data_IF_431454218750
#
_entry.id   IF_431454218750
#
_cell.length_a   1.000
_cell.length_b   1.000
_cell.length_c   1.000
_cell.angle_alpha   90.00
_cell.angle_beta   90.00
_cell.angle_gamma   90.00
#
_symmetry.space_group_name_H-M   'P 1'
#
loop_
_entity.id
_entity.type
_entity.pdbx_description
1 polymer ?
#
# COMPACT_ATOMS: atom_id res chain seq x y z
N UNK A 1 -37.74 -30.17 -35.34
CA UNK A 1 -36.95 -30.28 -34.20
C UNK A 1 -35.28 -29.87 -34.64
N UNK A 2 -34.74 -29.27 -34.89
CA UNK A 2 -33.42 -28.85 -35.74
C UNK A 2 -31.88 -29.40 -34.26
N UNK A 3 -31.49 -29.68 -34.57
CA UNK A 3 -30.31 -30.41 -33.30
C UNK A 3 -29.47 -29.23 -33.05
N UNK A 4 -29.11 -29.18 -31.64
CA UNK A 4 -28.69 -28.45 -31.26
C UNK A 4 -26.96 -28.72 -31.50
N UNK A 5 -26.04 -28.21 -32.52
CA UNK A 5 -24.68 -28.23 -32.57
C UNK A 5 -23.82 -28.02 -31.03
N UNK A 6 -23.18 -29.97 -31.34
CA UNK A 6 -22.56 -29.97 -30.23
C UNK A 6 -21.41 -29.73 -30.30
N UNK A 7 -20.42 -28.65 -30.62
CA UNK A 7 -18.93 -28.27 -30.40
C UNK A 7 -18.76 -27.97 -29.12
N UNK A 8 -18.50 -28.30 -28.13
CA UNK A 8 -18.07 -28.01 -27.07
C UNK A 8 -16.52 -28.02 -27.06
N UNK A 9 -16.03 -26.98 -28.05
CA UNK A 9 -14.55 -27.09 -27.26
C UNK A 9 -14.55 -26.57 -26.23
N UNK A 10 -14.03 -27.61 -25.63
CA UNK A 10 -13.20 -27.28 -24.45
C UNK A 10 -11.71 -26.41 -24.41
N UNK A 11 -12.33 -24.85 -23.41
CA UNK A 11 -11.00 -23.63 -24.34
C UNK A 11 -10.36 -24.66 -23.40
N UNK A 12 -9.03 -24.24 -24.21
CA UNK A 12 -7.64 -24.60 -23.46
C UNK A 12 -7.57 -23.73 -22.23
N UNK A 13 -7.23 -24.50 -21.04
CA UNK A 13 -6.75 -23.89 -20.33
C UNK A 13 -5.83 -22.62 -20.56
N UNK A 14 -4.51 -22.57 -21.37
CA UNK A 14 -3.73 -21.71 -21.67
C UNK A 14 -4.08 -19.84 -22.35
N UNK A 15 -5.47 -20.52 -22.94
CA UNK A 15 -5.96 -19.37 -23.85
C UNK A 15 -7.11 -18.41 -22.78
N UNK A 16 -7.00 -19.22 -22.22
CA UNK A 16 -9.09 -17.85 -20.81
C UNK A 16 -7.70 -16.55 -20.56
N UNK A 17 -8.64 -16.25 -20.58
CA UNK A 17 -7.57 -14.69 -19.67
C UNK A 17 -7.51 -14.53 -18.30
N UNK A 18 -8.58 -15.18 -17.74
CA UNK A 18 -8.86 -15.58 -15.91
C UNK A 18 -8.90 -16.83 -15.89
N UNK A 19 -8.34 -17.13 -15.30
CA UNK A 19 -8.50 -18.67 -14.49
C UNK A 19 -8.91 -18.67 -12.68
N UNK A 20 -9.87 -19.32 -12.67
CA UNK A 20 -10.40 -19.71 -11.02
C UNK A 20 -9.90 -20.37 -10.64
N UNK A 21 -8.85 -20.08 -9.67
CA UNK A 21 -8.33 -21.15 -8.54
C UNK A 21 -9.05 -21.38 -7.45
N UNK A 22 -9.93 -22.55 -7.43
CA UNK A 22 -10.32 -22.57 -6.03
C UNK A 22 -9.70 -23.70 -4.89
N UNK A 23 -9.15 -23.06 -3.93
CA UNK A 23 -8.52 -23.63 -3.30
C UNK A 23 -9.03 -23.90 -1.42
N UNK A 24 -9.28 -24.70 -1.41
CA UNK A 24 -9.34 -25.43 0.18
C UNK A 24 -8.10 -24.95 1.35
N UNK A 25 -8.77 -24.47 2.31
CA UNK A 25 -7.81 -24.13 3.42
C UNK A 25 -8.55 -24.19 4.52
N UNK A 26 -8.57 -25.18 5.62
CA UNK A 26 -8.93 -25.47 6.70
C UNK A 26 -10.88 -25.73 6.79
N UNK A 27 -10.97 -26.14 5.41
CA UNK A 27 -12.45 -26.49 5.20
C UNK A 27 -13.10 -24.95 4.45
N UNK A 28 -12.57 -23.99 4.47
CA UNK A 28 -13.27 -22.88 3.71
C UNK A 28 -12.80 -22.61 1.72
N UNK A 29 -13.51 -22.59 1.53
CA UNK A 29 -13.05 -22.41 -0.22
C UNK A 29 -12.70 -20.86 0.01
N UNK A 30 -11.29 -20.90 -0.87
CA UNK A 30 -10.94 -19.50 -1.15
C UNK A 30 -10.95 -19.55 -2.49
N UNK A 31 -11.81 -18.46 -3.00
CA UNK A 31 -11.30 -18.21 -4.62
C UNK A 31 -10.56 -17.47 -4.86
N UNK A 32 -10.18 -17.85 -5.59
CA UNK A 32 -8.65 -17.14 -6.38
C UNK A 32 -8.55 -16.08 -7.80
N UNK A 33 -8.91 -15.51 -8.29
CA UNK A 33 -9.12 -14.97 -10.00
C UNK A 33 -7.15 -14.84 -10.16
N UNK A 34 -6.65 -15.86 -11.06
CA UNK A 34 -5.66 -15.55 -11.23
C UNK A 34 -5.35 -15.17 -12.97
N UNK A 35 -4.94 -14.15 -13.09
CA UNK A 35 -4.77 -13.10 -14.45
C UNK A 35 -3.92 -13.95 -15.38
N UNK A 36 -4.00 -14.29 -16.71
CA UNK A 36 -2.92 -15.44 -17.17
C UNK A 36 -2.28 -14.42 -18.23
N UNK A 37 -1.01 -14.65 -18.97
CA UNK A 37 0.17 -14.32 -19.76
C UNK A 37 -1.07 -14.07 -20.90
N UNK A 38 -1.99 -14.40 -21.22
CA UNK A 38 -2.32 -14.25 -22.42
C UNK A 38 -3.52 -12.80 -22.35
N UNK A 39 -3.90 -13.31 -20.77
CA UNK A 39 -4.94 -11.40 -20.72
C UNK A 39 -3.79 -10.72 -21.08
N UNK A 40 -2.35 -10.73 -20.37
CA UNK A 40 -1.26 -9.58 -20.23
C UNK A 40 -1.38 -8.54 -21.75
N UNK A 41 -0.74 -9.84 -22.39
CA UNK A 41 -0.48 -9.65 -23.56
C UNK A 41 -1.29 -9.11 -24.82
N UNK A 42 -2.65 -9.70 -24.78
CA UNK A 42 -3.71 -9.10 -25.69
C UNK A 42 -4.44 -8.34 -26.01
N UNK A 43 -3.61 -6.84 -25.21
CA UNK A 43 -4.27 -5.43 -25.26
C UNK A 43 -6.24 -5.50 -24.61
N UNK A 44 -6.28 -7.05 -24.21
CA UNK A 44 -7.81 -6.51 -23.85
C UNK A 44 -7.88 -5.42 -23.21
N UNK A 45 -7.17 -5.39 -21.84
CA UNK A 45 -7.25 -4.59 -21.00
C UNK A 45 -7.27 -3.26 -21.26
N UNK A 46 -6.78 -2.52 -22.32
CA UNK A 46 -6.74 -1.27 -22.83
C UNK A 46 -7.82 -0.87 -23.97
N UNK A 47 -8.57 -1.80 -23.83
CA UNK A 47 -9.99 -1.87 -24.87
C UNK A 47 -11.07 -1.40 -24.20
N UNK A 48 -10.78 -1.53 -22.61
CA UNK A 48 -11.72 -1.18 -21.42
C UNK A 48 -11.47 0.25 -20.98
N UNK A 49 -12.75 0.91 -20.50
CA UNK A 49 -12.13 1.99 -19.40
C UNK A 49 -12.52 1.90 -18.49
N UNK A 50 -11.43 2.79 -17.53
CA UNK A 50 -11.09 1.52 -16.24
C UNK A 50 -12.69 1.75 -15.38
N UNK A 51 -13.59 1.96 -15.18
CA UNK A 51 -15.29 2.08 -14.93
C UNK A 51 -15.44 0.40 -15.50
N UNK A 52 -15.45 0.26 -16.74
CA UNK A 52 -15.76 -1.06 -17.50
C UNK A 52 -15.31 -1.87 -16.75
N UNK A 53 -13.63 -1.88 -16.68
CA UNK A 53 -12.47 -2.77 -16.01
C UNK A 53 -13.25 -2.94 -14.55
N UNK A 54 -13.25 -2.04 -13.78
CA UNK A 54 -13.63 -2.93 -12.21
C UNK A 54 -15.07 -3.09 -12.25
N UNK A 55 -15.78 -2.68 -13.16
CA UNK A 55 -17.42 -3.43 -13.29
C UNK A 55 -17.30 -4.65 -13.42
N UNK A 56 -16.14 -5.23 -14.19
CA UNK A 56 -15.76 -6.66 -14.67
C UNK A 56 -15.12 -7.12 -13.57
N UNK A 57 -14.34 -6.76 -13.09
CA UNK A 57 -13.68 -7.09 -12.14
C UNK A 57 -14.63 -7.44 -10.63
N UNK A 58 -15.26 -6.69 -10.52
CA UNK A 58 -16.41 -6.72 -9.39
C UNK A 58 -17.27 -7.78 -9.54
N UNK A 59 -17.88 -7.56 -10.74
CA UNK A 59 -18.57 -9.13 -11.18
C UNK A 59 -18.20 -10.47 -11.03
N UNK A 60 -16.58 -10.32 -10.94
CA UNK A 60 -15.97 -11.98 -11.23
C UNK A 60 -16.21 -11.90 -9.16
N UNK A 61 -16.68 -11.04 -8.25
CA UNK A 61 -16.66 -11.29 -6.99
C UNK A 61 -17.47 -11.80 -6.52
N UNK A 62 -18.64 -11.86 -7.48
CA UNK A 62 -20.05 -12.50 -7.05
C UNK A 62 -20.06 -13.84 -7.62
N UNK A 63 -18.98 -14.72 -7.04
CA UNK A 63 -18.54 -16.00 -7.51
C UNK A 63 -19.25 -16.94 -6.29
N UNK A 64 -20.37 -17.44 -6.97
CA UNK A 64 -21.08 -18.60 -5.92
C UNK A 64 -19.83 -19.77 -5.33
N UNK A 65 -20.63 -20.97 -4.09
CA UNK A 65 -19.78 -21.96 -3.83
C UNK A 65 -19.39 -23.34 -5.19
N UNK A 66 -20.53 -22.96 -5.91
CA UNK A 66 -20.92 -23.88 -6.70
C UNK A 66 -19.82 -23.31 -8.57
N UNK A 67 -18.95 -22.36 -8.51
CA UNK A 67 -18.29 -21.73 -9.02
C UNK A 67 -19.11 -20.94 -10.19
N UNK A 68 -20.57 -20.49 -10.26
CA UNK A 68 -21.45 -19.75 -10.93
C UNK A 68 -20.88 -18.19 -10.60
N UNK A 69 -20.60 -17.74 -11.09
CA UNK A 69 -20.83 -16.17 -11.16
C UNK A 69 -21.98 -15.56 -11.85
N UNK A 70 -22.60 -14.82 -10.62
CA UNK A 70 -24.48 -14.44 -11.20
C UNK A 70 -24.21 -13.11 -9.96
N UNK A 71 -24.42 -12.11 -11.08
CA UNK A 71 -24.62 -10.51 -10.85
C UNK A 71 -25.34 -9.84 -11.44
N UNK A 72 -26.68 -9.33 -10.48
CA UNK A 72 -27.81 -8.31 -11.34
C UNK A 72 -27.30 -6.47 -11.10
N UNK A 73 -27.90 -6.26 -12.45
CA UNK A 73 -26.98 -4.88 -12.24
C UNK A 73 -26.99 -4.14 -11.17
N UNK A 74 -28.30 -3.77 -10.23
CA UNK A 74 -28.50 -3.37 -8.85
C UNK A 74 -27.53 -3.47 -7.77
N UNK A 75 -27.10 -5.13 -7.82
CA UNK A 75 -26.13 -5.45 -6.90
C UNK A 75 -24.62 -4.71 -7.04
N UNK A 76 -24.24 -4.83 -8.76
CA UNK A 76 -23.21 -4.16 -9.18
C UNK A 76 -22.82 -2.60 -8.39
N UNK A 77 -24.02 -2.05 -9.16
CA UNK A 77 -24.21 -0.55 -8.79
C UNK A 77 -24.09 -0.22 -7.25
N UNK A 78 -24.78 -1.26 -6.29
CA UNK A 78 -24.33 -1.01 -4.87
C UNK A 78 -23.37 -1.00 -4.66
N UNK A 79 -22.30 -2.24 -5.04
CA UNK A 79 -21.17 -2.70 -4.64
C UNK A 79 -19.88 -1.57 -5.05
N UNK A 80 -20.31 -0.57 -6.09
CA UNK A 80 -19.28 0.47 -6.64
C UNK A 80 -19.83 1.65 -6.14
N UNK A 81 -21.21 1.58 -5.78
CA UNK A 81 -21.21 2.80 -5.20
C UNK A 81 -21.90 3.99 -6.28
N UNK A 82 -22.36 3.20 -6.80
CA UNK A 82 -22.76 3.84 -8.68
C UNK A 82 -24.16 3.96 -8.30
N UNK A 83 -24.94 4.68 -9.85
CA UNK A 83 -25.85 4.35 -10.47
C UNK A 83 -26.63 3.32 -11.22
N UNK A 84 -27.57 3.00 -11.25
CA UNK A 84 -27.60 1.75 -11.49
C UNK A 84 -28.01 1.62 -13.37
N UNK A 85 -28.18 2.72 -13.64
CA UNK A 85 -28.56 3.17 -15.13
C UNK A 85 -27.06 3.17 -16.05
N UNK A 86 -26.20 3.93 -14.78
CA UNK A 86 -25.05 4.01 -15.20
C UNK A 86 -24.33 2.42 -15.64
N UNK A 87 -24.40 1.80 -14.70
CA UNK A 87 -23.65 0.60 -14.12
C UNK A 87 -24.11 -0.92 -15.82
N UNK A 88 -25.54 -0.35 -15.78
CA UNK A 88 -26.25 -1.01 -17.10
C UNK A 88 -25.84 -0.47 -18.23
N UNK A 89 -26.01 0.28 -19.07
CA UNK A 89 -25.04 0.95 -19.95
C UNK A 89 -23.71 0.22 -20.01
N UNK A 90 -22.93 0.23 -19.09
CA UNK A 90 -21.67 -0.19 -19.16
C UNK A 90 -21.89 -1.43 -19.26
N UNK A 91 -22.65 -2.14 -18.39
CA UNK A 91 -22.76 -3.73 -18.77
C UNK A 91 -23.19 -4.06 -20.16
N UNK A 92 -24.13 -3.28 -21.18
CA UNK A 92 -24.44 -3.35 -22.29
C UNK A 92 -23.09 -2.95 -22.96
N UNK A 93 -22.31 -2.20 -22.94
CA UNK A 93 -20.86 -1.71 -23.44
C UNK A 93 -20.20 -3.44 -23.53
N UNK A 94 -19.65 -3.86 -22.10
CA UNK A 94 -19.47 -4.89 -22.19
C UNK A 94 -19.64 -6.54 -22.23
N UNK A 95 -21.03 -6.53 -22.78
CA UNK A 95 -21.46 -7.52 -23.66
C UNK A 95 -20.69 -7.67 -24.91
N UNK A 96 -20.74 -6.41 -25.45
CA UNK A 96 -20.59 -6.21 -27.20
C UNK A 96 -19.17 -6.35 -27.14
N UNK A 97 -18.17 -6.31 -26.04
CA UNK A 97 -16.88 -6.82 -26.31
C UNK A 97 -16.58 -8.00 -26.08
N UNK A 98 -15.72 -8.99 -27.46
CA UNK A 98 -15.33 -10.05 -27.43
C UNK A 98 -14.08 -10.08 -27.49
N UNK A 99 -13.76 -11.21 -26.72
CA UNK A 99 -12.60 -12.02 -26.57
C UNK A 99 -12.37 -13.79 -27.64
N UNK A 100 -11.41 -13.62 -28.03
CA UNK A 100 -11.23 -14.56 -28.81
C UNK A 100 -12.36 -15.16 -29.77
N UNK A 101 -13.00 -13.90 -30.30
CA UNK A 101 -14.52 -14.10 -30.90
C UNK A 101 -15.76 -14.36 -30.19
N UNK A 102 -15.70 -14.97 -28.83
CA UNK A 102 -17.03 -14.58 -28.48
C UNK A 102 -17.38 -13.54 -27.37
N UNK A 103 -18.58 -12.82 -27.27
CA UNK A 103 -18.92 -12.11 -25.78
C UNK A 103 -18.20 -12.60 -24.62
N UNK A 104 -17.63 -11.43 -23.78
CA UNK A 104 -17.22 -11.64 -22.23
C UNK A 104 -18.31 -11.54 -21.90
N UNK A 105 -19.17 -11.23 -22.04
CA UNK A 105 -20.06 -11.05 -20.86
C UNK A 105 -21.52 -11.65 -21.33
N UNK A 106 -22.88 -12.20 -21.06
CA UNK A 106 -23.81 -12.69 -21.46
C UNK A 106 -25.10 -12.41 -20.05
N UNK A 107 -25.95 -11.91 -20.84
CA UNK A 107 -27.36 -11.61 -19.53
C UNK A 107 -27.98 -12.57 -19.95
N UNK A 108 -28.79 -13.31 -18.71
CA UNK A 108 -29.48 -14.19 -18.54
C UNK A 108 -30.47 -13.81 -17.30
N UNK A 109 -31.95 -13.77 -17.45
CA UNK A 109 -33.13 -13.22 -17.06
C UNK A 109 -32.75 -11.78 -15.65
N UNK A 110 -32.48 -11.22 -16.53
CA UNK A 110 -31.41 -9.84 -15.20
C UNK A 110 -29.89 -10.08 -14.67
N UNK A 111 -29.48 -11.64 -15.23
CA UNK A 111 -28.25 -11.52 -14.06
C UNK A 111 -27.62 -11.41 -15.61
N UNK A 112 -25.76 -10.90 -14.82
CA UNK A 112 -25.21 -10.73 -15.88
C UNK A 112 -23.89 -11.95 -15.90
N UNK A 113 -23.29 -13.14 -16.61
CA UNK A 113 -22.51 -13.80 -16.53
C UNK A 113 -21.38 -14.07 -17.57
N UNK A 114 -19.98 -13.95 -17.00
CA UNK A 114 -18.70 -14.03 -17.58
C UNK A 114 -18.93 -14.61 -18.29
N UNK A 115 -18.25 -14.86 -19.94
CA UNK A 115 -18.32 -16.04 -20.59
C UNK A 115 -17.51 -17.12 -20.00
N UNK A 116 -17.77 -18.39 -20.36
CA UNK A 116 -16.56 -19.80 -20.53
C UNK A 116 -15.23 -19.70 -21.25
N UNK A 117 -15.41 -18.86 -21.92
CA UNK A 117 -13.97 -18.95 -22.50
C UNK A 117 -13.14 -17.74 -21.61
N UNK A 118 -13.35 -16.90 -20.79
CA UNK A 118 -12.81 -15.56 -20.49
C UNK A 118 -12.59 -16.39 -18.86
N UNK A 119 -13.73 -17.16 -17.75
CA UNK A 119 -13.08 -17.47 -16.82
C UNK A 119 -13.50 -19.16 -17.25
N UNK A 120 -11.95 -19.50 -17.08
CA UNK A 120 -11.70 -21.07 -17.03
C UNK A 120 -11.18 -21.34 -15.71
N UNK A 121 -12.34 -22.61 -15.10
CA UNK A 121 -11.53 -23.69 -13.86
C UNK A 121 -9.92 -23.83 -14.11
N UNK A 122 -9.17 -23.24 -13.13
CA UNK A 122 -7.76 -24.11 -12.92
C UNK A 122 -8.18 -25.28 -12.06
N UNK A 123 -8.07 -26.12 -12.96
CA UNK A 123 -7.57 -27.55 -12.14
C UNK A 123 -6.27 -27.57 -11.95
N UNK A 124 -5.78 -27.24 -10.76
CA UNK A 124 -4.58 -27.47 -10.60
C UNK A 124 -4.51 -29.49 -10.17
N UNK A 125 -3.66 -30.10 -11.39
CA UNK A 125 -3.68 -31.82 -10.84
C UNK A 125 -3.38 -31.99 -9.40
N UNK A 126 -4.12 -33.30 -8.58
CA UNK A 126 -4.03 -33.66 -7.40
C UNK A 126 -2.32 -33.92 -7.64
N UNK A 127 -1.70 -33.32 -6.26
CA UNK A 127 -0.11 -33.61 -6.18
C UNK A 127 0.04 -35.10 -6.39
N UNK A 128 0.57 -35.51 -7.19
CA UNK A 128 0.94 -36.91 -7.82
C UNK A 128 1.29 -38.03 -6.24
N UNK A 129 0.26 -38.87 -5.94
CA UNK A 129 0.79 -39.83 -4.65
C UNK A 129 2.74 -39.77 -4.63
N UNK A 130 2.77 -39.57 -3.16
CA UNK A 130 4.66 -39.75 -3.66
C UNK A 130 4.81 -40.55 -3.14
N UNK A 131 5.77 -41.19 -3.56
CA UNK A 131 6.08 -42.90 -3.97
C UNK A 131 5.87 -43.08 -2.26
N UNK A 132 5.35 -44.80 -2.00
CA UNK A 132 5.36 -44.84 -0.40
C UNK A 132 6.96 -44.21 0.36
N UNK A 133 7.08 -43.46 1.36
CA UNK A 133 8.49 -43.09 1.32
C UNK A 133 8.32 -44.24 2.69
N UNK A 134 9.95 -44.72 2.22
CA UNK A 134 9.68 -45.57 3.10
C UNK A 134 9.74 -44.53 4.41
N UNK A 135 9.44 -46.23 6.20
CA UNK A 135 8.98 -45.20 7.11
C UNK A 135 10.45 -45.24 7.74
N UNK A 136 11.24 -44.31 7.53
CA UNK A 136 11.97 -43.74 8.74
C UNK A 136 11.74 -43.75 9.92
N UNK A 137 12.59 -44.27 10.80
CA UNK A 137 12.04 -43.73 12.22
C UNK A 137 11.71 -42.29 12.74
N UNK A 138 11.09 -41.75 12.97
CA UNK A 138 10.82 -40.68 13.17
C UNK A 138 11.84 -39.88 14.57
N UNK A 139 12.31 -39.09 13.80
CA UNK A 139 13.24 -38.48 15.06
C UNK A 139 12.53 -38.30 15.98
N UNK A 140 12.85 -38.37 17.45
CA UNK A 140 12.42 -38.22 18.37
C UNK A 140 12.42 -36.39 18.62
N UNK A 141 11.64 -35.97 19.33
CA UNK A 141 10.90 -34.50 19.40
C UNK A 141 12.83 -33.64 19.95
N UNK A 142 13.34 -34.21 20.57
CA UNK A 142 14.42 -33.79 20.95
C UNK A 142 15.76 -34.02 19.58
N UNK A 143 15.67 -34.95 19.20
CA UNK A 143 16.75 -35.24 17.73
C UNK A 143 16.35 -34.37 16.69
N UNK A 144 14.99 -33.71 16.82
CA UNK A 144 14.68 -32.72 15.70
C UNK A 144 14.89 -31.10 16.09
N UNK A 145 15.03 -31.31 17.87
CA UNK A 145 15.30 -30.00 18.46
C UNK A 145 16.92 -29.64 18.14
N UNK A 146 17.41 -30.77 18.69
CA UNK A 146 19.00 -30.63 18.46
C UNK A 146 19.46 -30.49 16.92
N UNK A 147 19.00 -31.38 15.81
CA UNK A 147 19.19 -30.95 14.64
C UNK A 147 18.65 -29.66 13.72
N UNK A 148 17.98 -28.78 14.17
CA UNK A 148 16.90 -27.73 14.56
C UNK A 148 18.34 -26.24 15.00
N UNK A 149 18.43 -26.26 16.18
CA UNK A 149 19.49 -25.67 16.80
C UNK A 149 21.27 -26.07 16.55
N UNK A 150 21.81 -27.01 15.63
CA UNK A 150 22.63 -27.18 14.75
C UNK A 150 22.53 -26.45 13.49
N UNK A 151 21.20 -26.68 13.08
CA UNK A 151 21.45 -26.10 11.69
C UNK A 151 20.82 -24.56 11.25
N UNK A 152 20.40 -24.06 11.89
CA UNK A 152 19.72 -22.87 12.35
C UNK A 152 19.82 -22.09 14.08
N UNK A 153 20.13 -22.63 14.88
CA UNK A 153 20.51 -21.55 16.17
C UNK A 153 22.11 -21.04 15.56
N UNK A 154 21.50 -19.59 15.57
CA UNK A 154 22.62 -18.91 15.68
C UNK A 154 23.03 -18.26 16.79
N UNK A 155 23.82 -17.41 17.30
CA UNK A 155 24.16 -17.14 18.23
C UNK A 155 23.59 -15.90 18.53
N UNK A 156 22.52 -15.22 19.63
CA UNK A 156 21.16 -14.48 19.96
C UNK A 156 22.02 -13.26 19.27
N UNK A 157 23.42 -12.68 19.61
CA UNK A 157 24.35 -11.76 19.21
C UNK A 157 24.33 -11.54 17.80
N UNK A 158 24.70 -12.46 17.32
CA UNK A 158 24.65 -12.51 15.96
C UNK A 158 23.37 -12.29 15.11
N UNK A 159 22.36 -12.74 15.42
CA UNK A 159 21.20 -12.01 14.83
C UNK A 159 20.88 -11.18 15.01
N UNK A 160 20.82 -10.14 16.59
CA UNK A 160 20.51 -9.04 17.02
C UNK A 160 21.24 -8.26 15.93
N UNK A 161 22.92 -8.00 15.93
CA UNK A 161 23.86 -7.46 14.97
C UNK A 161 22.89 -7.44 13.58
N UNK A 162 22.85 -8.31 13.14
CA UNK A 162 21.61 -8.98 11.41
C UNK A 162 20.88 -7.99 11.45
N UNK A 163 19.85 -8.08 12.38
CA UNK A 163 18.23 -7.34 13.16
C UNK A 163 18.86 -5.96 12.87
N UNK A 164 19.92 -5.26 13.72
CA UNK A 164 20.45 -4.19 13.89
C UNK A 164 21.19 -3.52 12.51
N UNK A 165 21.52 -3.83 11.40
CA UNK A 165 22.06 -3.64 10.35
C UNK A 165 20.95 -3.56 9.56
N UNK A 166 20.03 -4.30 9.06
CA UNK A 166 18.83 -4.44 8.46
C UNK A 166 17.71 -3.49 8.78
N UNK A 167 17.56 -3.57 10.03
CA UNK A 167 16.49 -2.27 10.48
C UNK A 167 17.56 -0.45 10.94
N UNK A 168 18.31 -0.77 10.85
CA UNK A 168 19.50 0.54 10.33
C UNK A 168 18.82 1.51 9.35
N UNK A 169 18.66 2.01 9.57
CA UNK A 169 17.55 3.09 9.04
C UNK A 169 18.41 3.42 7.76
N UNK A 170 18.11 2.86 6.85
CA UNK A 170 18.93 2.72 5.57
C UNK A 170 18.82 4.32 4.95
N UNK A 171 20.03 5.05 4.89
CA UNK A 171 20.10 6.65 4.53
C UNK A 171 19.64 7.62 5.54
N UNK A 172 20.11 7.42 6.41
CA UNK A 172 20.77 8.26 7.53
C UNK A 172 22.16 8.55 7.49
N UNK A 173 22.64 8.09 7.02
CA UNK A 173 24.14 7.81 6.78
C UNK A 173 24.88 9.51 6.27
N UNK A 174 23.81 10.61 5.71
CA UNK A 174 24.37 11.18 5.06
C UNK A 174 23.91 12.77 6.32
N UNK A 175 23.06 12.62 6.97
CA UNK A 175 22.34 13.61 7.92
C UNK A 175 22.99 13.76 9.18
N UNK A 176 23.38 15.09 9.38
CA UNK A 176 23.94 15.83 10.98
C UNK A 176 23.09 14.98 12.01
N UNK A 177 23.49 14.84 13.37
CA UNK A 177 23.53 14.26 14.46
C UNK A 177 22.45 14.82 14.80
N UNK A 178 22.01 15.93 14.83
CA UNK A 178 20.76 16.69 15.19
C UNK A 178 19.45 16.52 14.25
N UNK A 179 19.80 15.94 12.68
CA UNK A 179 18.50 15.47 12.22
C UNK A 179 18.58 14.07 12.32
N UNK A 180 19.39 13.26 12.54
CA UNK A 180 19.19 11.65 13.00
C UNK A 180 18.23 11.35 13.54
N UNK A 181 18.22 12.52 14.84
CA UNK A 181 17.52 12.42 15.92
C UNK A 181 16.26 12.95 15.67
N UNK A 182 16.03 13.96 14.78
CA UNK A 182 14.92 14.46 14.32
C UNK A 182 13.39 13.85 13.49
N UNK A 183 14.27 13.17 12.89
CA UNK A 183 14.04 11.71 11.92
C UNK A 183 13.38 10.80 13.13
N UNK A 184 14.19 9.97 14.13
CA UNK A 184 13.80 9.50 14.87
C UNK A 184 12.61 9.67 16.03
N UNK A 185 12.71 11.03 16.25
CA UNK A 185 11.65 11.09 17.16
C UNK A 185 10.35 11.07 16.18
N UNK A 186 10.36 11.55 15.51
CA UNK A 186 9.10 11.68 14.47
C UNK A 186 8.43 10.03 14.33
N UNK A 187 9.42 9.42 13.80
CA UNK A 187 9.02 7.81 13.51
C UNK A 187 8.63 6.97 14.87
N UNK A 188 9.15 7.69 16.35
CA UNK A 188 8.32 7.05 17.19
C UNK A 188 7.03 7.14 17.32
N UNK A 189 6.72 8.37 16.72
CA UNK A 189 5.51 9.04 16.76
C UNK A 189 4.35 8.35 15.73
N UNK A 190 4.75 7.12 14.92
CA UNK A 190 4.33 7.05 13.84
C UNK A 190 4.15 7.95 12.65
N UNK A 191 5.21 8.73 12.51
CA UNK A 191 5.66 9.54 11.09
C UNK A 191 6.03 8.40 9.84
N UNK A 192 5.95 8.70 8.63
CA UNK A 192 6.78 7.55 7.91
C UNK A 192 8.19 8.62 7.83
N UNK A 193 9.25 7.49 7.06
CA UNK A 193 10.47 7.68 7.15
C UNK A 193 10.70 8.75 6.08
N UNK A 194 10.11 8.41 4.99
CA UNK A 194 9.96 10.11 3.82
C UNK A 194 9.48 11.27 4.48
N UNK A 195 8.38 11.51 5.23
CA UNK A 195 7.36 12.21 6.09
C UNK A 195 8.85 12.99 7.35
N UNK A 196 9.40 12.42 7.86
CA UNK A 196 9.86 12.38 9.01
C UNK A 196 11.53 13.33 8.15
N UNK A 197 11.66 12.64 7.23
CA UNK A 197 13.27 13.71 6.71
C UNK A 197 12.55 14.84 5.84
N UNK A 198 11.53 14.54 5.17
CA UNK A 198 11.39 16.25 4.49
C UNK A 198 10.76 17.31 5.94
N UNK A 199 10.16 16.48 7.30
CA UNK A 199 10.26 17.85 8.28
C UNK A 199 11.50 18.28 8.65
N UNK A 200 12.14 17.34 8.91
CA UNK A 200 14.39 17.48 9.43
C UNK A 200 14.29 18.11 8.26
N UNK A 201 14.58 18.12 6.98
CA UNK A 201 15.23 19.18 6.09
C UNK A 201 14.34 21.22 6.19
N UNK A 202 13.51 21.32 6.96
CA UNK A 202 13.03 22.15 6.72
C UNK A 202 12.19 22.71 8.09
N UNK A 203 12.61 22.03 9.01
CA UNK A 203 12.32 22.19 10.59
C UNK A 203 13.24 21.93 11.57
N UNK A 204 14.15 23.06 12.55
CA UNK A 204 14.71 22.75 13.42
C UNK A 204 14.36 21.55 14.71
N UNK A 205 15.54 21.21 15.37
CA UNK A 205 14.91 20.31 15.91
C UNK A 205 14.62 20.22 17.29
N UNK A 206 14.84 21.38 17.73
CA UNK A 206 14.08 22.09 18.86
C UNK A 206 12.71 22.24 18.81
N UNK A 207 12.12 23.36 17.57
CA UNK A 207 10.65 22.85 17.08
C UNK A 207 10.14 21.55 17.54
N UNK A 208 10.65 20.66 16.61
CA UNK A 208 10.07 19.19 16.04
C UNK A 208 9.83 18.88 17.92
N UNK A 209 11.04 19.27 19.03
CA UNK A 209 10.85 18.77 20.44
C UNK A 209 9.82 19.13 20.66
N UNK A 210 9.23 20.25 20.85
CA UNK A 210 8.49 21.34 20.83
C UNK A 210 7.11 20.99 20.68
N UNK A 211 6.72 20.63 19.20
CA UNK A 211 5.62 20.25 19.28
C UNK A 211 5.55 18.47 19.38
N UNK A 212 6.42 18.19 19.77
CA UNK A 212 5.80 16.54 20.16
C UNK A 212 5.62 16.64 21.66
N UNK A 213 6.43 17.73 22.67
CA UNK A 213 6.09 17.88 23.94
C UNK A 213 4.45 18.38 23.66
N UNK A 214 4.09 19.48 22.80
CA UNK A 214 2.19 19.99 22.91
C UNK A 214 1.52 18.85 22.81
N UNK A 215 1.90 17.42 22.01
CA UNK A 215 1.29 16.72 21.13
C UNK A 215 -0.36 16.17 21.83
N UNK A 216 0.17 15.78 23.60
CA UNK A 216 -0.72 15.41 24.56
C UNK A 216 -1.81 16.51 24.70
N UNK A 217 -1.40 17.89 24.66
CA UNK A 217 -2.59 19.12 25.13
C UNK A 217 -3.07 18.97 23.80
N UNK A 218 -2.98 18.40 22.63
CA UNK A 218 -3.90 19.09 21.43
C UNK A 218 -4.93 18.22 21.24
N UNK A 219 -4.81 16.62 21.86
CA UNK A 219 -5.77 15.35 21.70
C UNK A 219 -6.25 15.10 20.19
N UNK A 220 -5.15 15.05 19.63
CA UNK A 220 -5.24 14.51 17.91
C UNK A 220 -5.58 13.40 17.72
N UNK A 221 -6.96 12.80 16.83
CA UNK A 221 -7.13 11.45 16.79
C UNK A 221 -6.04 10.76 15.85
N UNK A 222 -4.96 11.44 15.06
CA UNK A 222 -3.69 10.89 14.64
C UNK A 222 -2.45 11.68 14.61
N UNK A 223 -1.98 11.24 15.70
CA UNK A 223 -0.58 11.84 16.32
C UNK A 223 0.55 12.12 15.22
N UNK A 224 0.67 11.49 14.08
CA UNK A 224 1.45 11.35 13.00
C UNK A 224 1.44 12.03 11.83
N UNK A 225 0.30 12.24 11.11
CA UNK A 225 -0.61 13.56 10.26
C UNK A 225 -0.57 14.83 10.54
N UNK A 226 -0.82 14.65 11.92
CA UNK A 226 -0.83 16.22 13.15
C UNK A 226 0.44 16.92 12.96
N UNK A 227 1.36 16.16 13.57
CA UNK A 227 2.89 16.47 13.94
C UNK A 227 3.14 16.72 12.59
N UNK A 228 3.60 16.26 11.49
CA UNK A 228 3.77 16.86 9.86
C UNK A 228 3.47 18.23 9.79
N UNK A 229 1.81 18.63 10.06
CA UNK A 229 1.21 19.94 9.77
C UNK A 229 1.78 20.64 10.96
N UNK A 230 1.99 20.40 11.98
CA UNK A 230 2.55 21.39 13.17
C UNK A 230 3.71 22.08 12.91
N UNK A 231 4.85 21.08 12.51
CA UNK A 231 5.84 21.35 12.39
C UNK A 231 5.98 22.40 11.00
N UNK A 232 5.35 21.93 9.65
CA UNK A 232 5.53 22.68 8.44
C UNK A 232 4.93 23.63 8.57
N UNK A 233 3.72 24.16 9.12
CA UNK A 233 3.13 25.27 9.53
C UNK A 233 3.34 25.89 10.91
N UNK A 234 4.40 25.67 11.63
CA UNK A 234 5.35 26.37 13.06
C UNK A 234 3.77 26.58 13.76
N UNK A 235 2.94 25.48 13.98
CA UNK A 235 1.28 25.63 15.03
C UNK A 235 1.81 26.64 16.36
N UNK A 236 1.13 27.34 16.51
CA UNK A 236 1.42 27.84 18.08
C UNK A 236 1.24 27.42 19.75
N UNK A 237 1.96 27.61 20.57
CA UNK A 237 1.54 26.54 21.50
C UNK A 237 -0.31 26.14 22.07
N UNK A 238 -0.72 25.48 22.53
CA UNK A 238 -1.89 24.69 22.34
C UNK A 238 -2.67 25.75 23.95
N UNK A 239 -3.77 25.72 23.71
CA UNK A 239 -4.39 26.31 25.04
C UNK A 239 -4.49 25.69 25.93
N UNK A 240 -4.13 26.18 26.91
CA UNK A 240 -3.87 25.44 28.40
C UNK A 240 -2.23 25.20 29.23
N UNK A 241 -1.54 25.20 27.38
CA UNK A 241 -0.02 25.11 28.09
C UNK A 241 0.41 26.10 28.94
N UNK A 242 0.99 26.26 29.77
CA UNK A 242 2.17 26.96 30.98
C UNK A 242 3.08 26.76 29.91
N UNK A 243 3.95 27.71 29.66
CA UNK A 243 5.64 27.76 29.26
C UNK A 243 5.91 27.25 30.90
N UNK A 244 7.11 26.21 31.33
CA UNK A 244 7.88 25.98 32.43
C UNK A 244 8.03 27.12 32.20
N UNK A 245 7.86 27.60 33.48
CA UNK A 245 8.73 29.37 34.43
C UNK A 245 9.97 28.87 34.62
N UNK A 246 11.18 28.68 33.50
CA UNK A 246 12.37 29.30 33.76
C UNK A 246 12.20 30.14 34.67
N UNK A 247 12.80 29.80 36.05
CA UNK A 247 13.07 30.36 37.29
C UNK A 247 14.48 30.42 36.57
N UNK A 248 15.01 32.02 36.17
CA UNK A 248 15.97 32.61 35.74
C UNK A 248 16.45 33.02 36.91
N UNK A 249 17.28 32.27 37.93
CA UNK A 249 18.08 32.89 38.93
C UNK A 249 18.49 34.21 38.71
N UNK A 250 17.98 35.47 39.76
CA UNK A 250 18.47 36.54 39.62
C UNK A 250 20.04 36.72 39.83
N UNK A 251 20.90 36.60 39.19
CA UNK A 251 22.38 36.19 39.62
C UNK A 251 23.28 36.33 38.18
N UNK A 252 23.31 36.41 37.01
CA UNK A 252 24.05 36.21 36.17
C UNK A 252 24.11 38.08 35.34
N UNK A 253 25.35 38.72 35.74
CA UNK A 253 25.41 39.96 35.57
C UNK A 253 26.17 39.65 34.14
N UNK A 254 25.16 39.61 33.11
CA UNK A 254 25.90 39.36 31.92
C UNK A 254 26.03 41.06 31.63
N UNK A 255 27.43 41.39 31.58
CA UNK A 255 27.80 42.52 30.94
C UNK A 255 27.28 43.10 29.47
N UNK A 256 26.72 43.79 29.38
CA UNK A 256 26.22 44.10 28.17
C UNK A 256 27.43 45.30 28.03
N UNK A 257 27.98 45.09 27.51
CA UNK A 257 29.45 46.00 27.04
C UNK A 257 28.57 46.87 25.61
N UNK A 258 28.14 47.70 26.18
CA UNK A 258 27.49 48.84 24.87
C UNK A 258 28.68 49.03 24.24
N UNK A 259 29.52 48.20 23.37
CA UNK A 259 29.66 48.28 21.78
C UNK A 259 29.66 49.65 21.32
N UNK A 260 29.65 50.93 21.84
CA UNK A 260 29.35 52.12 20.49
C UNK A 260 29.47 51.62 19.11
N UNK A 261 29.02 51.48 18.30
CA UNK A 261 28.49 51.56 16.94
C UNK A 261 27.75 52.37 16.13
N UNK A 262 28.19 53.51 16.51
CA UNK A 262 27.90 54.55 15.55
C UNK A 262 29.25 54.28 14.02
N UNK A 263 28.83 53.72 13.70
CA UNK A 263 28.96 53.43 12.06
C UNK A 263 27.76 54.22 11.11
N UNK A 264 27.72 55.32 10.32
CA UNK A 264 26.89 55.30 9.12
C UNK A 264 27.43 54.27 7.78
N UNK A 265 25.96 53.43 7.66
CA UNK A 265 25.68 52.46 6.24
C UNK A 265 25.53 53.18 5.42
N UNK A 266 26.76 53.67 4.49
CA UNK A 266 26.73 54.12 3.23
C UNK A 266 26.50 52.90 2.52
N UNK A 267 25.05 53.03 1.33
CA UNK A 267 24.70 52.43 0.34
C UNK A 267 25.13 52.93 -0.35
N UNK A 268 25.85 52.22 -1.80
CA UNK A 268 26.31 52.15 -2.43
C UNK A 268 25.79 52.14 -3.79
N UNK A 269 24.92 53.08 -4.59
CA UNK A 269 24.45 53.51 -5.76
C UNK A 269 25.20 52.69 -7.25
N UNK A 270 24.35 51.31 -7.11
CA UNK A 270 24.18 50.84 -8.51
C UNK A 270 23.73 51.45 -9.74
N UNK A 271 24.21 51.68 -10.75
CA UNK A 271 24.25 52.59 -11.41
C UNK A 271 23.49 51.47 -12.76
N UNK A 272 22.59 51.28 -13.38
CA UNK A 272 21.23 50.48 -14.12
C UNK A 272 21.88 50.89 -15.32
N UNK A 273 22.77 50.20 -16.40
CA UNK A 273 22.98 50.57 -17.79
C UNK A 273 22.06 49.55 -18.08
N UNK A 274 21.11 50.48 -19.07
CA UNK A 274 19.98 50.23 -19.80
C UNK A 274 20.69 50.28 -21.78
N UNK A 275 20.86 48.75 -22.42
CA UNK A 275 21.09 48.69 -23.27
C UNK A 275 20.03 48.98 -24.53
N UNK A 276 19.73 50.32 -25.27
CA UNK A 276 19.05 50.01 -26.54
C UNK A 276 19.23 49.29 -27.52
N UNK A 277 18.26 48.81 -27.95
CA UNK A 277 18.05 47.83 -29.26
C UNK A 277 17.71 48.95 -30.34
#
# INVERSE_FOLDING_TARGET
MSPLPKFLHHASVDQAPFLMQQTRVDSHPINQIVVTAALRTSGFLTQLSDTQLRLFVTLLTFQKPSGAVRATARELAHTLGQHEDITRTNLDILQKVKWGGAAILYCTQDHYHPSKQVLAPLIIPAPKPAPPQPRVPMATREQVIRHSQQTYGRPIEEVRREIERQLAPVGLENLSKDEAEGVHLLMKQGVSQDQARLVVASVLLEEIRQQIAWLPYRAAKTPARYLVAACLDHYAPPRGYELPKVDIEPGLDIGVQAADSSTPFTVPESSLTVPES
#
